data_IF_656356790097
#
_entry.id   IF_656356790097
#
_cell.length_a   1.000
_cell.length_b   1.000
_cell.length_c   1.000
_cell.angle_alpha   90.00
_cell.angle_beta   90.00
_cell.angle_gamma   90.00
#
_symmetry.space_group_name_H-M   'P 1'
#
loop_
_entity.id
_entity.type
_entity.pdbx_description
1 polymer ?
#
# COMPACT_ATOMS: atom_id res chain seq x y z
N UNK A 1 22.83 -6.75 3.49
CA UNK A 1 21.53 -6.20 3.88
C UNK A 1 21.39 -5.61 2.59
N UNK A 2 19.80 -4.80 3.08
CA UNK A 2 18.75 -4.18 2.17
C UNK A 2 18.44 -2.83 2.69
N UNK A 3 17.71 -1.86 2.31
CA UNK A 3 17.34 -0.52 2.72
C UNK A 3 16.10 -0.47 1.86
N UNK A 4 15.05 -0.20 2.34
CA UNK A 4 13.93 0.63 2.00
C UNK A 4 13.39 1.63 2.98
N UNK A 5 13.04 2.33 1.58
CA UNK A 5 12.47 4.11 1.83
C UNK A 5 11.32 3.81 0.94
N UNK A 6 10.46 4.34 2.21
CA UNK A 6 8.80 4.78 2.31
C UNK A 6 8.78 6.62 1.80
N UNK A 7 9.02 7.07 1.04
CA UNK A 7 8.78 8.20 0.77
C UNK A 7 7.02 8.64 0.72
N UNK A 8 6.44 10.03 1.38
CA UNK A 8 5.71 10.15 1.47
C UNK A 8 5.52 11.66 1.20
N UNK A 9 4.38 12.32 0.15
CA UNK A 9 3.87 13.43 -0.27
C UNK A 9 3.09 14.09 1.04
N UNK A 10 3.42 15.30 0.37
CA UNK A 10 2.15 16.40 1.02
C UNK A 10 0.88 17.06 0.16
N UNK A 11 0.12 16.08 0.54
CA UNK A 11 -1.07 16.85 -0.07
C UNK A 11 -0.87 17.03 -1.79
N UNK A 12 -0.63 15.43 -2.25
CA UNK A 12 0.01 15.07 -3.65
C UNK A 12 -1.17 15.16 -4.65
N UNK A 13 -2.35 14.64 -4.39
CA UNK A 13 -3.53 15.31 -5.38
C UNK A 13 -4.12 16.62 -5.11
N UNK A 14 -3.95 17.27 -4.58
CA UNK A 14 -4.55 18.37 -4.32
C UNK A 14 -3.00 19.98 -4.88
N UNK A 15 -1.80 19.34 -5.32
CA UNK A 15 -1.24 20.30 -5.34
C UNK A 15 -0.55 20.01 -6.58
N UNK A 16 -1.31 19.08 -7.66
CA UNK A 16 -0.85 18.63 -9.26
C UNK A 16 -0.99 20.56 -10.07
N UNK A 17 -0.37 20.80 -11.04
CA UNK A 17 -0.10 21.66 -11.56
C UNK A 17 -0.52 21.84 -12.78
N UNK A 18 -1.75 21.84 -13.18
CA UNK A 18 -2.61 21.38 -14.44
C UNK A 18 -1.71 21.85 -15.43
N UNK A 19 -0.69 23.20 -15.95
CA UNK A 19 0.15 23.02 -16.83
C UNK A 19 1.17 22.23 -17.16
N UNK A 20 1.80 21.68 -16.28
CA UNK A 20 2.76 20.53 -15.72
C UNK A 20 1.69 19.32 -16.30
N UNK A 21 0.59 19.17 -15.89
CA UNK A 21 -0.31 17.96 -16.52
C UNK A 21 -0.43 17.81 -17.82
N UNK A 22 -1.34 18.80 -18.47
CA UNK A 22 -1.22 19.37 -19.76
C UNK A 22 0.23 19.18 -20.58
N UNK A 23 1.25 19.60 -20.29
CA UNK A 23 2.53 19.06 -20.75
C UNK A 23 3.03 17.57 -20.44
N UNK A 24 2.60 17.14 -19.58
CA UNK A 24 2.46 15.39 -19.59
C UNK A 24 2.22 14.56 -20.32
N UNK A 25 0.67 14.88 -20.82
CA UNK A 25 -0.38 14.41 -21.65
C UNK A 25 0.49 14.26 -22.84
N UNK A 26 0.80 15.48 -23.64
CA UNK A 26 0.97 16.30 -25.03
C UNK A 26 2.47 14.98 -25.11
N UNK A 27 3.34 15.63 -24.42
CA UNK A 27 5.22 15.38 -24.78
C UNK A 27 5.21 13.71 -24.06
N UNK A 28 4.80 12.82 -23.14
CA UNK A 28 4.82 11.85 -22.78
C UNK A 28 3.40 10.76 -22.61
N UNK A 29 2.14 11.53 -23.39
CA UNK A 29 1.43 10.40 -23.60
C UNK A 29 1.06 10.32 -25.22
N UNK A 30 1.27 11.68 -25.90
CA UNK A 30 1.27 11.93 -27.14
C UNK A 30 -0.13 12.37 -27.12
N UNK A 31 -0.87 12.59 -26.29
CA UNK A 31 -1.99 13.56 -26.49
C UNK A 31 -1.84 14.76 -27.82
N UNK A 32 -3.14 14.79 -28.49
CA UNK A 32 -3.25 15.94 -29.41
C UNK A 32 -4.31 16.21 -29.46
N UNK A 33 -4.39 17.44 -29.93
CA UNK A 33 -5.68 17.67 -30.76
C UNK A 33 -6.91 17.84 -29.60
N UNK A 34 -7.72 17.43 -30.06
CA UNK A 34 -9.52 17.33 -29.38
C UNK A 34 -9.17 17.11 -28.45
N UNK A 35 -8.54 15.55 -28.20
CA UNK A 35 -8.27 14.90 -27.13
C UNK A 35 -7.54 16.17 -26.00
N UNK A 36 -6.59 16.70 -25.95
CA UNK A 36 -5.73 17.21 -25.25
C UNK A 36 -6.44 18.56 -24.77
N UNK A 37 -7.26 18.67 -25.68
CA UNK A 37 -8.78 19.86 -25.66
C UNK A 37 -9.41 19.88 -24.67
N UNK A 38 -9.47 17.97 -24.56
CA UNK A 38 -10.49 17.62 -23.64
C UNK A 38 -9.92 18.11 -22.33
N UNK A 39 -9.15 17.36 -22.22
CA UNK A 39 -8.18 17.51 -21.05
C UNK A 39 -8.39 18.76 -20.33
N UNK A 40 -7.62 19.95 -21.20
CA UNK A 40 -7.73 21.44 -20.66
C UNK A 40 -9.16 22.27 -20.41
N UNK A 41 -10.42 21.26 -21.04
CA UNK A 41 -11.55 22.05 -20.26
C UNK A 41 -12.41 21.39 -19.30
N UNK A 42 -11.56 20.34 -19.06
CA UNK A 42 -11.23 19.36 -17.64
C UNK A 42 -11.02 19.93 -16.69
N UNK A 43 -10.44 20.36 -17.16
CA UNK A 43 -9.13 21.02 -15.64
C UNK A 43 -9.60 22.49 -15.23
N UNK A 44 -9.91 22.82 -16.16
CA UNK A 44 -10.11 24.92 -16.35
C UNK A 44 -11.63 25.22 -15.88
N UNK A 45 -11.92 26.11 -15.82
CA UNK A 45 -13.31 26.73 -14.97
C UNK A 45 -13.76 25.85 -14.21
N UNK A 46 -13.29 25.09 -13.39
CA UNK A 46 -13.17 24.83 -11.89
C UNK A 46 -13.33 25.36 -10.60
N UNK A 47 -14.66 25.73 -10.23
CA UNK A 47 -14.76 25.62 -8.95
C UNK A 47 -15.43 24.63 -7.36
N UNK A 48 -15.02 24.89 -6.37
CA UNK A 48 -15.51 24.29 -5.23
C UNK A 48 -16.15 25.77 -3.87
N UNK A 49 -17.06 25.01 -3.82
CA UNK A 49 -17.53 25.88 -2.37
C UNK A 49 -18.14 24.81 -1.26
N UNK A 50 -17.95 24.99 -0.06
CA UNK A 50 -18.69 24.40 1.26
C UNK A 50 -20.33 24.56 1.03
N UNK A 51 -20.75 23.94 1.58
CA UNK A 51 -22.36 23.93 1.64
C UNK A 51 -22.56 23.16 3.09
N UNK A 52 -23.21 23.77 4.20
CA UNK A 52 -23.85 23.70 5.43
C UNK A 52 -25.10 23.65 5.86
N UNK A 53 -25.90 22.94 5.65
CA UNK A 53 -27.18 22.85 5.58
C UNK A 53 -27.97 23.78 4.48
N UNK A 54 -28.51 24.95 4.60
CA UNK A 54 -29.12 26.01 3.85
C UNK A 54 -27.97 27.48 3.62
N UNK A 55 -26.57 27.10 3.89
CA UNK A 55 -25.76 27.34 3.77
C UNK A 55 -24.47 27.22 2.84
N UNK A 56 -24.24 28.25 2.04
CA UNK A 56 -22.73 27.61 0.95
C UNK A 56 -22.20 29.11 0.77
N UNK A 57 -20.91 28.41 1.12
CA UNK A 57 -19.75 30.03 0.80
C UNK A 57 -19.80 30.30 -0.71
N UNK A 58 -19.32 31.60 -0.41
CA UNK A 58 -18.47 31.84 -2.45
C UNK A 58 -17.24 30.98 -3.08
N UNK A 59 -18.40 30.77 -4.21
CA UNK A 59 -17.49 30.00 -4.46
C UNK A 59 -16.03 30.02 -5.31
N UNK A 60 -14.83 29.26 -4.82
CA UNK A 60 -13.60 29.69 -5.41
C UNK A 60 -13.29 28.66 -6.44
N UNK A 61 -12.47 29.14 -6.98
CA UNK A 61 -11.53 28.71 -8.68
C UNK A 61 -10.49 27.96 -7.85
N UNK A 62 -10.62 26.42 -8.76
CA UNK A 62 -9.46 25.53 -8.28
C UNK A 62 -8.29 25.90 -9.56
N UNK A 63 -7.23 26.02 -9.72
CA UNK A 63 -6.02 26.31 -10.12
C UNK A 63 -5.05 25.34 -10.09
N UNK A 64 -5.18 24.35 -9.14
CA UNK A 64 -4.22 23.04 -8.86
C UNK A 64 -4.95 21.61 -8.75
N UNK A 65 -4.56 21.21 -8.61
CA UNK A 65 -4.75 19.62 -8.28
C UNK A 65 -6.05 18.69 -8.94
N UNK A 66 -6.11 17.52 -8.86
CA UNK A 66 -6.33 16.67 -9.56
C UNK A 66 -8.33 16.70 -8.68
N UNK A 67 -9.11 16.59 -8.77
CA UNK A 67 -10.53 15.65 -8.30
C UNK A 67 -10.48 14.76 -7.44
N UNK A 68 -10.77 14.88 -6.00
CA UNK A 68 -10.21 13.69 -5.10
C UNK A 68 -11.95 12.75 -5.42
N UNK A 69 -11.62 11.30 -5.49
CA UNK A 69 -12.91 10.81 -5.34
C UNK A 69 -13.86 10.83 -7.17
N UNK A 70 -13.03 11.25 -8.37
CA UNK A 70 -13.12 11.34 -9.56
C UNK A 70 -12.23 9.82 -10.48
N UNK A 71 -12.84 9.97 -11.50
CA UNK A 71 -12.64 8.23 -12.26
C UNK A 71 -11.34 8.54 -12.87
N UNK A 72 -10.94 9.82 -13.50
CA UNK A 72 -9.66 10.33 -13.14
C UNK A 72 -8.50 10.28 -13.30
N UNK A 73 -8.79 11.39 -11.49
CA UNK A 73 -7.97 11.47 -10.31
C UNK A 73 -6.60 10.81 -10.18
N UNK A 74 -6.81 9.24 -9.98
CA UNK A 74 -5.78 8.45 -9.94
C UNK A 74 -4.53 8.33 -11.18
N UNK A 75 -5.59 8.09 -12.33
CA UNK A 75 -4.90 8.02 -13.76
C UNK A 75 -3.95 9.28 -14.18
N UNK A 76 -4.47 10.73 -14.23
CA UNK A 76 -4.29 11.87 -14.09
C UNK A 76 -2.62 12.18 -13.25
N UNK A 77 -3.15 11.88 -12.02
CA UNK A 77 -1.96 11.84 -10.73
C UNK A 77 -0.54 10.60 -11.11
N UNK A 78 -0.86 9.64 -11.81
CA UNK A 78 0.12 8.75 -12.16
C UNK A 78 1.21 9.45 -13.35
N UNK A 79 0.26 9.77 -14.07
CA UNK A 79 0.89 10.53 -15.60
C UNK A 79 1.92 11.69 -15.09
N UNK A 80 1.16 12.06 -13.90
CA UNK A 80 1.86 13.78 -13.47
C UNK A 80 3.06 12.94 -13.24
N UNK A 81 3.80 11.74 -12.13
CA UNK A 81 4.29 11.03 -11.61
C UNK A 81 5.39 10.52 -12.86
N UNK A 82 4.97 10.60 -13.88
CA UNK A 82 6.13 9.01 -14.80
C UNK A 82 7.22 9.42 -14.96
N UNK A 83 7.30 11.23 -15.14
CA UNK A 83 8.91 11.42 -15.17
C UNK A 83 10.02 10.91 -13.85
N UNK A 84 9.46 10.86 -12.71
CA UNK A 84 10.37 10.71 -11.50
C UNK A 84 10.98 9.12 -11.57
N UNK A 85 10.21 7.98 -12.54
CA UNK A 85 10.78 6.86 -12.57
C UNK A 85 12.21 7.02 -13.59
N UNK A 86 12.70 8.01 -14.10
CA UNK A 86 13.96 8.41 -15.24
C UNK A 86 14.45 8.86 -14.06
N UNK A 87 14.15 9.65 -12.87
CA UNK A 87 15.81 10.34 -11.87
C UNK A 87 15.84 9.11 -10.80
N UNK A 88 14.60 8.41 -10.33
CA UNK A 88 15.47 7.20 -9.50
C UNK A 88 16.29 6.11 -10.43
N UNK A 89 16.02 5.69 -11.56
CA UNK A 89 16.66 4.93 -12.72
C UNK A 89 18.13 5.35 -12.53
N UNK A 90 18.52 6.52 -13.18
CA UNK A 90 19.42 7.45 -13.60
C UNK A 90 20.67 7.17 -11.99
N UNK A 91 20.27 6.95 -10.85
CA UNK A 91 20.78 6.80 -10.04
C UNK A 91 20.99 5.37 -9.16
N UNK A 92 20.65 4.39 -10.63
CA UNK A 92 20.91 2.29 -10.15
C UNK A 92 19.95 2.43 -8.95
N UNK A 93 18.86 3.17 -8.58
CA UNK A 93 18.17 2.42 -7.32
C UNK A 93 17.08 2.17 -7.77
N UNK A 94 16.76 0.76 -7.52
CA UNK A 94 15.67 0.17 -7.42
C UNK A 94 14.28 0.81 -6.71
N UNK A 95 12.96 0.82 -7.42
CA UNK A 95 11.80 1.62 -6.99
C UNK A 95 10.22 0.58 -7.23
N UNK A 96 9.60 0.59 -6.42
CA UNK A 96 8.24 0.74 -6.59
C UNK A 96 6.93 2.16 -6.70
N UNK A 97 6.19 2.22 -7.30
CA UNK A 97 5.09 3.54 -6.78
C UNK A 97 3.92 2.58 -7.21
N UNK A 98 3.01 3.45 -6.21
CA UNK A 98 1.49 2.85 -6.10
C UNK A 98 0.65 4.49 -5.53
N UNK A 99 0.41 5.12 -6.93
CA UNK A 99 0.34 6.64 -6.59
C UNK A 99 1.02 7.30 -6.10
N UNK A 100 0.99 8.05 -5.19
CA UNK A 100 1.67 9.14 -4.15
C UNK A 100 2.45 7.86 -3.42
N UNK A 101 2.21 6.92 -2.72
CA UNK A 101 2.74 6.02 -2.00
C UNK A 101 4.66 5.12 -3.83
N UNK A 102 5.22 6.24 -3.00
CA UNK A 102 6.65 5.87 -3.75
C UNK A 102 7.82 5.28 -2.72
N UNK A 103 8.31 4.14 -3.26
CA UNK A 103 9.32 2.99 -2.19
C UNK A 103 10.49 2.71 -3.35
N UNK A 104 11.90 3.32 -2.77
CA UNK A 104 13.11 3.39 -3.19
C UNK A 104 13.70 2.03 -2.27
N UNK A 105 14.28 1.44 -3.24
CA UNK A 105 15.29 -0.35 -2.21
C UNK A 105 16.73 -0.20 -2.90
N UNK A 106 17.60 -0.22 -2.16
CA UNK A 106 19.17 -0.58 -2.13
C UNK A 106 19.24 -2.42 -1.73
N UNK A 107 20.55 -2.69 -2.01
CA UNK A 107 21.30 -3.82 -1.60
C UNK A 107 22.47 -3.03 -1.41
N UNK A 108 22.16 -3.82 -0.02
CA UNK A 108 23.86 -3.02 1.23
C UNK A 108 24.93 -4.27 1.20
N UNK A 109 26.21 -3.90 0.37
CA UNK A 109 27.43 -4.64 1.21
C UNK A 109 28.01 -4.42 2.32
N UNK A 110 28.17 -5.34 3.52
CA UNK A 110 28.98 -4.56 4.79
C UNK A 110 30.15 -3.84 3.91
N UNK A 111 30.70 -2.60 4.83
CA UNK A 111 31.78 -2.47 4.28
C UNK A 111 32.27 -1.14 2.91
N UNK A 112 30.82 -1.03 1.54
CA UNK A 112 30.71 -0.67 0.81
C UNK A 112 30.15 0.71 0.79
N UNK A 113 30.47 1.95 0.93
CA UNK A 113 29.64 3.16 0.92
C UNK A 113 28.85 3.47 0.12
N UNK A 114 29.78 3.24 -1.50
CA UNK A 114 28.70 3.61 -2.55
C UNK A 114 27.62 3.33 -2.46
N UNK A 115 26.71 2.41 -2.09
CA UNK A 115 25.39 2.44 -2.31
C UNK A 115 24.52 3.44 -1.32
N UNK A 116 25.26 3.50 0.01
CA UNK A 116 24.64 4.48 1.08
C UNK A 116 24.60 5.91 0.56
N UNK A 117 25.86 6.54 -0.44
CA UNK A 117 25.68 7.85 -0.91
C UNK A 117 24.95 8.02 -2.03
N UNK A 118 24.98 7.21 -3.12
CA UNK A 118 23.80 6.94 -4.16
C UNK A 118 22.23 6.92 -3.51
N UNK A 119 21.84 5.86 -2.78
CA UNK A 119 20.79 6.40 -1.97
C UNK A 119 20.29 8.06 -1.25
N UNK A 120 21.58 8.74 -0.91
CA UNK A 120 21.57 10.28 -0.45
C UNK A 120 21.34 10.89 -1.59
N UNK A 121 21.92 10.70 -2.39
CA UNK A 121 22.17 11.47 -3.72
C UNK A 121 20.54 11.23 -4.31
N UNK A 122 20.12 9.90 -4.61
CA UNK A 122 19.29 9.67 -5.34
C UNK A 122 17.43 10.44 -4.50
N UNK A 123 17.88 10.60 -2.99
CA UNK A 123 16.91 11.60 -2.48
C UNK A 123 16.67 12.80 -2.59
N UNK A 124 17.94 13.36 -2.92
CA UNK A 124 18.61 14.79 -2.91
C UNK A 124 17.89 14.92 -4.97
N UNK A 125 17.62 13.86 -5.55
CA UNK A 125 17.28 14.53 -7.24
C UNK A 125 15.53 14.31 -6.82
N UNK A 126 15.49 13.19 -5.79
CA UNK A 126 14.14 13.50 -5.77
C UNK A 126 13.06 14.71 -5.46
N UNK A 127 13.59 14.90 -4.13
CA UNK A 127 13.09 15.93 -3.93
C UNK A 127 13.88 16.84 -4.50
N UNK A 128 14.61 17.60 -5.08
CA UNK A 128 14.87 18.43 -6.21
C UNK A 128 13.77 18.07 -7.56
N UNK A 129 13.58 16.98 -7.94
CA UNK A 129 12.74 17.07 -8.96
C UNK A 129 11.25 17.49 -8.38
N UNK A 130 10.75 17.48 -7.09
CA UNK A 130 9.44 17.11 -6.39
C UNK A 130 9.27 18.80 -6.43
N UNK A 131 10.31 19.19 -5.88
CA UNK A 131 10.20 20.80 -6.03
C UNK A 131 9.66 21.62 -7.39
N UNK A 132 10.58 21.07 -8.37
CA UNK A 132 10.63 21.29 -9.93
C UNK A 132 9.28 21.05 -10.24
N UNK A 133 7.97 20.36 -9.53
CA UNK A 133 6.71 19.64 -10.24
C UNK A 133 6.01 20.20 -8.99
N UNK A 134 6.04 21.37 -8.55
CA UNK A 134 5.41 21.80 -7.06
C UNK A 134 4.68 20.76 -6.58
N UNK A 135 5.54 19.62 -6.34
CA UNK A 135 5.26 18.65 -5.16
C UNK A 135 6.19 18.98 -4.05
N UNK A 136 5.61 18.36 -2.74
CA UNK A 136 6.31 18.31 -1.39
C UNK A 136 6.94 16.93 -0.65
N UNK A 137 7.88 16.89 -0.89
CA UNK A 137 8.17 15.42 -0.36
C UNK A 137 8.38 15.76 1.39
N UNK A 138 7.01 14.80 2.44
CA UNK A 138 6.83 15.29 3.35
C UNK A 138 8.27 13.81 4.75
N UNK A 139 9.73 14.61 4.52
CA UNK A 139 10.55 14.42 5.40
C UNK A 139 10.54 13.71 6.63
N UNK A 140 9.35 14.21 7.21
CA UNK A 140 8.98 13.60 8.67
C UNK A 140 7.76 12.53 8.28
N UNK A 141 7.72 12.15 7.25
CA UNK A 141 6.79 11.15 7.18
C UNK A 141 7.70 9.87 6.12
N UNK A 142 8.41 10.17 5.54
CA UNK A 142 9.14 9.52 5.27
C UNK A 142 10.10 8.82 6.59
N UNK A 143 9.76 7.15 5.59
CA UNK A 143 10.36 5.91 6.95
C UNK A 143 10.78 5.10 6.17
N UNK A 144 12.33 4.93 6.97
CA UNK A 144 13.51 4.27 6.45
C UNK A 144 13.73 2.50 7.12
N UNK A 145 13.94 1.55 6.82
CA UNK A 145 13.64 0.31 7.13
C UNK A 145 15.18 -0.69 6.72
N UNK A 146 15.75 -1.01 7.22
CA UNK A 146 17.01 -1.61 7.57
C UNK A 146 16.59 -3.02 7.38
N UNK A 147 17.07 -4.41 6.78
CA UNK A 147 16.91 -5.26 6.43
C UNK A 147 18.21 -6.19 7.04
N UNK A 148 18.04 -7.60 7.17
CA UNK A 148 19.63 -8.11 7.04
C UNK A 148 19.89 -8.45 8.76
N UNK A 149 20.91 -9.09 9.26
CA UNK A 149 21.42 -9.38 10.57
C UNK A 149 21.51 -8.16 11.20
N UNK A 150 20.99 -8.56 12.74
CA UNK A 150 20.86 -7.71 13.84
C UNK A 150 22.45 -6.68 14.13
N UNK A 151 23.15 -7.83 13.99
CA UNK A 151 24.88 -7.59 14.23
C UNK A 151 25.36 -6.05 13.40
N UNK A 152 24.65 -5.92 11.76
CA UNK A 152 25.51 -5.46 11.28
C UNK A 152 24.17 -4.43 10.88
N UNK A 153 23.28 -4.22 11.49
CA UNK A 153 21.95 -2.49 11.22
C UNK A 153 22.62 -1.94 12.25
N UNK A 154 23.25 -2.00 12.94
CA UNK A 154 23.86 -0.60 13.63
C UNK A 154 24.77 0.13 12.67
N UNK A 155 25.44 -0.44 12.44
CA UNK A 155 26.56 0.01 10.85
C UNK A 155 26.15 0.93 9.81
N UNK A 156 25.40 0.28 9.70
CA UNK A 156 24.42 0.85 8.18
C UNK A 156 23.54 2.13 9.32
N UNK A 157 22.98 1.84 10.09
CA UNK A 157 21.40 3.01 10.74
C UNK A 157 22.93 4.45 10.91
N UNK A 158 24.17 3.45 11.18
CA UNK A 158 24.87 4.94 11.81
C UNK A 158 25.51 5.69 10.64
N UNK A 159 25.81 4.90 9.22
CA UNK A 159 25.74 5.29 7.94
C UNK A 159 24.69 6.22 7.45
N UNK A 160 23.35 5.90 7.22
CA UNK A 160 22.34 6.21 7.15
C UNK A 160 22.01 8.26 8.21
N UNK A 161 22.08 7.89 9.18
CA UNK A 161 21.93 9.26 9.92
C UNK A 161 23.02 10.12 9.32
N UNK A 162 24.54 10.17 9.12
CA UNK A 162 25.29 10.88 8.20
C UNK A 162 24.72 11.23 7.19
N UNK A 163 23.41 10.79 6.41
CA UNK A 163 22.87 11.37 5.22
C UNK A 163 21.39 11.98 5.41
N UNK A 164 21.48 12.00 6.84
CA UNK A 164 20.28 12.76 7.50
C UNK A 164 18.88 11.59 7.49
N UNK A 165 19.39 10.60 7.02
CA UNK A 165 18.00 9.38 7.54
C UNK A 165 17.99 8.93 8.44
N UNK A 166 16.38 9.13 8.88
CA UNK A 166 16.30 8.34 10.16
C UNK A 166 15.76 6.89 10.41
N UNK A 167 16.27 6.00 10.48
CA UNK A 167 15.71 4.81 10.57
C UNK A 167 14.27 4.34 11.46
N UNK A 168 13.82 3.45 11.29
CA UNK A 168 12.48 2.78 11.87
C UNK A 168 12.76 1.29 12.32
N UNK A 169 12.47 0.66 13.27
CA UNK A 169 12.22 -0.47 13.40
C UNK A 169 10.90 -1.18 12.62
N UNK A 170 10.10 -0.50 12.48
CA UNK A 170 8.68 -0.94 11.37
C UNK A 170 8.28 0.57 10.62
N UNK A 171 7.93 -0.18 9.57
CA UNK A 171 7.00 0.97 8.76
C UNK A 171 5.41 0.76 8.09
N UNK A 172 4.62 1.30 7.94
CA UNK A 172 3.16 1.01 7.03
C UNK A 172 3.31 1.19 5.49
N UNK A 173 3.71 -0.09 4.77
CA UNK A 173 3.09 0.06 3.74
C UNK A 173 2.03 -0.44 2.95
N UNK A 174 1.23 0.12 2.35
CA UNK A 174 0.19 -0.30 1.79
C UNK A 174 -0.94 -0.91 2.24
N UNK A 175 -1.05 -0.80 3.78
CA UNK A 175 -1.77 -1.07 4.65
C UNK A 175 -1.07 -2.56 5.21
N UNK A 176 0.27 -2.56 4.75
CA UNK A 176 0.49 -3.97 5.91
C UNK A 176 1.56 -3.17 6.76
N UNK A 177 1.75 -3.51 7.98
CA UNK A 177 2.85 -3.51 9.07
C UNK A 177 4.20 -4.32 8.75
N UNK A 178 5.37 -3.81 7.81
CA UNK A 178 6.56 -4.56 8.03
C UNK A 178 6.86 -4.16 9.08
N UNK A 179 7.94 -4.93 9.67
CA UNK A 179 9.51 -4.85 10.84
C UNK A 179 10.66 -5.33 10.46
N UNK A 180 11.35 -5.02 10.70
CA UNK A 180 12.95 -4.88 10.24
C UNK A 180 13.37 -6.95 10.20
N UNK A 181 12.56 -7.73 10.92
CA UNK A 181 13.12 -8.89 10.81
C UNK A 181 12.11 -9.75 9.95
N UNK A 182 11.16 -8.84 9.61
CA UNK A 182 9.95 -9.65 8.38
C UNK A 182 9.17 -10.55 9.58
N UNK A 183 9.12 -10.16 10.66
CA UNK A 183 7.83 -11.17 11.65
C UNK A 183 6.57 -10.60 11.72
N UNK A 184 6.19 -9.32 10.74
CA UNK A 184 5.49 -9.59 11.01
C UNK A 184 4.10 -9.31 12.06
N UNK A 185 4.43 -9.83 13.37
CA UNK A 185 3.95 -9.63 14.77
C UNK A 185 3.02 -8.46 14.90
N UNK A 186 3.19 -7.43 14.44
CA UNK A 186 2.67 -6.27 14.85
C UNK A 186 1.31 -6.09 13.89
N UNK A 187 1.43 -6.32 12.28
CA UNK A 187 0.46 -6.91 11.91
C UNK A 187 -0.40 -7.52 11.97
N UNK A 188 -0.02 -8.65 11.90
CA UNK A 188 -0.67 -9.69 12.50
C UNK A 188 -1.52 -9.49 14.08
N UNK A 189 -1.06 -8.71 14.41
CA UNK A 189 -1.95 -8.19 16.22
C UNK A 189 -3.13 -7.62 15.99
N UNK A 190 -2.56 -6.23 14.72
CA UNK A 190 -3.41 -5.19 14.55
C UNK A 190 -4.70 -6.37 13.00
N UNK A 191 -4.79 -7.22 12.81
CA UNK A 191 -5.61 -7.82 11.98
C UNK A 191 -6.23 -8.70 12.82
N UNK A 192 -5.83 -9.83 13.94
CA UNK A 192 -6.26 -9.82 15.04
C UNK A 192 -7.21 -9.23 15.39
N UNK A 193 -6.81 -7.99 16.32
CA UNK A 193 -7.67 -6.78 17.01
C UNK A 193 -8.91 -6.57 16.34
N UNK A 194 -8.73 -5.70 14.94
CA UNK A 194 -9.46 -5.57 13.75
C UNK A 194 -10.45 -6.53 14.01
N UNK A 195 -10.49 -8.23 13.30
CA UNK A 195 -11.16 -8.80 12.74
C UNK A 195 -11.90 -9.49 14.20
N UNK A 196 -11.37 -9.44 15.32
CA UNK A 196 -12.38 -9.91 16.73
C UNK A 196 -13.04 -8.79 17.23
N UNK A 197 -12.71 -7.13 16.52
CA UNK A 197 -13.96 -6.74 17.04
C UNK A 197 -15.22 -6.38 16.13
N UNK A 198 -14.87 -7.19 14.97
CA UNK A 198 -16.03 -6.94 13.93
C UNK A 198 -16.62 -8.11 14.13
N UNK A 199 -16.01 -9.85 14.93
CA UNK A 199 -16.70 -10.81 14.70
C UNK A 199 -17.94 -10.71 16.05
N UNK A 200 -16.84 -9.73 17.50
CA UNK A 200 -17.91 -9.41 18.24
C UNK A 200 -19.21 -8.30 17.58
N UNK A 201 -18.87 -7.97 16.82
CA UNK A 201 -20.47 -6.99 16.54
C UNK A 201 -21.73 -7.80 15.77
N UNK A 202 -20.57 -8.95 14.19
CA UNK A 202 -21.64 -9.58 13.59
C UNK A 202 -22.10 -10.32 14.75
N UNK A 203 -21.67 -11.39 16.09
CA UNK A 203 -22.09 -11.99 16.66
C UNK A 203 -22.88 -11.42 17.84
N UNK A 204 -23.30 -10.49 17.70
CA UNK A 204 -24.22 -9.73 18.54
C UNK A 204 -25.58 -9.64 17.70
N UNK A 205 -26.00 -9.72 16.39
CA UNK A 205 -26.81 -9.58 15.65
C UNK A 205 -27.09 -10.59 14.33
N UNK A 206 -26.36 -11.73 15.36
CA UNK A 206 -26.30 -12.63 14.15
C UNK A 206 -27.72 -13.70 14.09
N UNK A 207 -28.74 -13.11 15.43
CA UNK A 207 -29.76 -14.42 15.72
C UNK A 207 -31.02 -13.31 15.03
N UNK A 208 -30.23 -12.12 14.69
CA UNK A 208 -31.96 -11.09 13.75
C UNK A 208 -31.59 -11.86 12.26
N UNK A 209 -30.55 -12.37 11.51
CA UNK A 209 -30.06 -12.31 10.10
C UNK A 209 -30.16 -13.70 9.72
N UNK A 210 -30.24 -13.49 8.51
CA UNK A 210 -30.51 -14.67 7.66
C UNK A 210 -28.77 -15.40 7.84
N UNK A 211 -28.62 -16.96 7.51
CA UNK A 211 -27.61 -17.59 7.23
C UNK A 211 -26.75 -16.86 5.95
N UNK A 212 -27.41 -16.69 5.18
CA UNK A 212 -26.58 -15.80 3.45
C UNK A 212 -25.92 -14.32 4.03
N UNK A 213 -26.55 -13.29 4.50
CA UNK A 213 -26.07 -12.47 5.46
C UNK A 213 -25.40 -12.05 6.02
N UNK A 214 -25.44 -13.07 7.02
CA UNK A 214 -24.43 -12.76 8.05
C UNK A 214 -23.25 -13.47 7.25
N UNK A 215 -22.75 -14.29 6.56
CA UNK A 215 -21.80 -15.36 5.39
C UNK A 215 -21.32 -13.98 5.28
N UNK A 216 -21.96 -12.70 4.22
CA UNK A 216 -21.44 -11.97 3.69
C UNK A 216 -20.99 -10.95 4.61
N UNK A 217 -21.47 -10.73 5.58
CA UNK A 217 -20.78 -10.11 6.56
C UNK A 217 -19.49 -10.43 7.17
N UNK A 218 -19.25 -11.42 7.47
CA UNK A 218 -17.78 -12.21 7.71
C UNK A 218 -17.47 -12.34 6.37
N UNK A 219 -17.69 -12.46 5.26
CA UNK A 219 -16.71 -12.56 4.29
C UNK A 219 -15.89 -10.56 4.11
N UNK A 220 -16.90 -9.71 3.84
CA UNK A 220 -16.86 -8.58 3.94
C UNK A 220 -15.97 -7.77 5.19
N UNK A 221 -16.01 -8.42 7.10
CA UNK A 221 -15.26 -7.82 7.73
C UNK A 221 -14.06 -8.81 8.02
N UNK A 222 -14.08 -10.00 8.04
CA UNK A 222 -13.32 -10.56 8.26
C UNK A 222 -12.23 -11.30 7.72
N UNK A 223 -12.95 -12.06 6.43
CA UNK A 223 -11.87 -12.80 5.44
C UNK A 223 -11.18 -11.29 4.57
N UNK A 224 -11.72 -10.19 4.11
CA UNK A 224 -10.89 -8.95 3.76
C UNK A 224 -10.05 -8.81 4.12
N UNK A 225 -9.89 -8.84 5.65
CA UNK A 225 -8.58 -8.79 6.37
C UNK A 225 -7.57 -9.89 6.38
N UNK A 226 -7.71 -11.06 6.54
CA UNK A 226 -7.13 -12.59 6.49
C UNK A 226 -5.96 -12.55 5.63
N UNK A 227 -7.35 -12.36 4.38
CA UNK A 227 -6.59 -12.69 2.86
C UNK A 227 -5.65 -11.30 2.57
N UNK A 228 -5.89 -9.97 2.69
CA UNK A 228 -5.42 -8.59 2.24
C UNK A 228 -3.53 -9.28 2.74
N UNK A 229 -2.94 -9.06 1.09
CA UNK A 229 -1.64 -9.41 1.27
C UNK A 229 -1.33 -10.85 2.02
N UNK A 230 -1.75 -11.51 2.14
CA UNK A 230 -1.59 -13.35 2.91
C UNK A 230 -0.41 -13.21 2.39
N UNK A 231 -0.06 -13.68 1.36
CA UNK A 231 1.22 -14.37 0.66
C UNK A 231 2.65 -13.70 1.63
N UNK A 232 2.34 -12.46 1.89
CA UNK A 232 3.75 -11.92 2.60
C UNK A 232 3.67 -12.73 4.06
N UNK A 233 2.98 -13.67 4.46
CA UNK A 233 3.05 -14.57 5.77
C UNK A 233 3.58 -15.80 5.48
N UNK A 234 3.77 -16.21 4.37
CA UNK A 234 4.77 -17.74 3.77
C UNK A 234 6.03 -17.90 4.65
N UNK A 235 6.10 -18.55 5.06
CA UNK A 235 6.96 -19.18 6.23
C UNK A 235 7.37 -18.74 7.42
N UNK A 236 6.04 -17.80 8.01
CA UNK A 236 5.63 -17.08 9.22
C UNK A 236 5.84 -18.81 10.42
N UNK A 237 6.10 -18.18 11.41
CA UNK A 237 6.27 -19.76 12.63
C UNK A 237 4.54 -20.18 12.38
N UNK A 238 4.39 -21.47 12.87
CA UNK A 238 2.66 -21.44 12.89
C UNK A 238 1.92 -21.03 13.51
N UNK A 239 2.99 -20.66 15.12
CA UNK A 239 2.14 -19.62 16.35
C UNK A 239 2.20 -18.49 15.67
N UNK A 240 2.60 -17.64 14.74
CA UNK A 240 1.64 -16.45 14.22
C UNK A 240 0.52 -16.49 12.72
N UNK A 241 0.79 -17.68 12.39
CA UNK A 241 -0.26 -18.41 11.51
C UNK A 241 -2.02 -18.67 12.54
N UNK A 242 -1.08 -19.50 14.03
CA UNK A 242 -2.28 -19.96 14.30
C UNK A 242 -2.94 -19.15 14.97
N UNK A 243 -2.38 -17.38 14.88
CA UNK A 243 -3.61 -16.38 15.75
C UNK A 243 -4.74 -16.37 14.57
N UNK A 244 -4.03 -16.13 13.33
CA UNK A 244 -5.49 -15.78 11.92
C UNK A 244 -6.39 -17.24 12.31
N UNK A 245 -6.00 -17.89 11.98
CA UNK A 245 -6.50 -19.38 12.40
C UNK A 245 -7.45 -20.00 13.22
N UNK A 246 -7.23 -19.29 14.28
CA UNK A 246 -8.24 -18.76 15.87
C UNK A 246 -9.36 -17.63 15.15
N UNK A 247 -9.21 -16.92 14.25
CA UNK A 247 -10.22 -15.52 14.31
C UNK A 247 -11.07 -16.65 13.15
N UNK A 248 -9.95 -16.97 12.20
CA UNK A 248 -11.61 -17.79 11.56
C UNK A 248 -12.15 -19.25 12.19
N UNK A 249 -11.47 -19.53 12.78
CA UNK A 249 -12.31 -20.65 13.41
C UNK A 249 -13.53 -20.16 14.11
N UNK A 250 -13.24 -18.93 14.59
CA UNK A 250 -14.04 -18.27 15.45
C UNK A 250 -15.63 -17.82 14.85
N UNK A 251 -15.25 -17.00 13.60
CA UNK A 251 -15.74 -16.80 12.30
C UNK A 251 -16.87 -17.59 11.75
N UNK A 252 -16.53 -18.90 11.50
CA UNK A 252 -17.22 -20.22 11.17
C UNK A 252 -18.22 -20.62 12.50
N UNK A 253 -17.46 -20.68 13.51
CA UNK A 253 -18.71 -20.94 14.78
C UNK A 253 -19.79 -19.90 15.00
N UNK A 254 -19.54 -19.17 14.50
CA UNK A 254 -20.20 -17.75 14.56
C UNK A 254 -21.58 -18.11 13.29
N UNK A 255 -21.09 -18.10 12.56
CA UNK A 255 -21.99 -18.21 11.15
C UNK A 255 -22.41 -19.91 11.14
N UNK A 256 -21.97 -20.77 12.07
CA UNK A 256 -23.05 -21.91 11.92
C UNK A 256 -23.98 -22.50 13.04
N UNK A 257 -22.83 -21.47 14.13
CA UNK A 257 -23.81 -21.90 15.45
C UNK A 257 -23.17 -22.75 16.32
N UNK A 258 -22.01 -23.52 15.89
CA UNK A 258 -21.01 -24.66 16.33
C UNK A 258 -20.73 -24.40 17.59
N UNK A 259 -20.95 -25.18 18.70
CA UNK A 259 -20.48 -25.15 20.11
C UNK A 259 -19.06 -24.83 19.96
N UNK A 260 -18.33 -24.36 21.65
CA UNK A 260 -17.07 -24.26 21.25
C UNK A 260 -15.98 -25.75 21.43
N UNK A 261 -17.10 -26.66 21.62
CA UNK A 261 -15.91 -28.11 22.23
C UNK A 261 -16.12 -28.53 20.88
N UNK A 262 -16.96 -28.32 19.97
CA UNK A 262 -16.82 -29.32 18.67
C UNK A 262 -15.62 -29.03 17.97
N UNK A 263 -15.24 -30.29 17.08
CA UNK A 263 -14.03 -30.09 16.52
C UNK A 263 -14.68 -28.89 15.40
N UNK A 264 -13.92 -28.08 14.70
CA UNK A 264 -13.73 -27.00 13.58
C UNK A 264 -13.94 -27.40 12.30
N UNK A 265 -13.27 -28.64 12.28
CA UNK A 265 -12.24 -29.17 10.75
C UNK A 265 -13.36 -29.34 9.56
N UNK A 266 -14.87 -30.12 10.09
CA UNK A 266 -15.82 -30.48 9.83
C UNK A 266 -16.56 -29.27 8.81
N UNK A 267 -16.90 -28.58 10.40
CA UNK A 267 -17.62 -27.15 9.74
C UNK A 267 -16.99 -26.34 8.95
N UNK A 268 -15.69 -25.87 8.76
CA UNK A 268 -14.43 -25.22 7.66
C UNK A 268 -14.73 -25.76 6.65
N UNK A 269 -15.13 -27.28 6.44
CA UNK A 269 -14.62 -28.01 5.05
C UNK A 269 -16.28 -27.88 4.45
N UNK A 270 -17.51 -27.81 5.52
CA UNK A 270 -19.01 -27.89 5.39
C UNK A 270 -18.89 -26.36 4.59
N UNK A 271 -18.00 -25.48 4.51
CA UNK A 271 -18.27 -23.92 4.12
C UNK A 271 -17.45 -23.77 3.31
N UNK A 272 -16.71 -24.77 2.70
CA UNK A 272 -15.72 -24.86 1.53
C UNK A 272 -14.86 -23.58 2.00
N UNK A 273 -14.06 -23.53 3.34
CA UNK A 273 -12.92 -22.59 3.36
C UNK A 273 -11.57 -23.21 3.92
N UNK A 274 -10.88 -22.64 3.10
CA UNK A 274 -9.99 -23.09 3.33
C UNK A 274 -9.00 -22.45 4.63
N UNK A 275 -8.41 -23.49 5.56
CA UNK A 275 -7.41 -22.94 6.55
C UNK A 275 -6.35 -21.86 6.03
N UNK A 276 -5.91 -20.88 7.47
CA UNK A 276 -5.47 -19.69 7.12
C UNK A 276 -3.94 -20.50 6.10
N UNK A 277 -3.14 -21.42 6.97
CA UNK A 277 -2.22 -21.91 6.09
C UNK A 277 -2.03 -21.74 4.64
N UNK A 278 -3.34 -22.75 3.95
CA UNK A 278 -3.60 -23.09 2.90
C UNK A 278 -4.45 -22.05 2.02
N UNK A 279 -4.62 -20.72 2.41
CA UNK A 279 -5.24 -19.56 1.93
C UNK A 279 -3.89 -19.00 1.35
N UNK A 280 -2.66 -19.04 2.13
CA UNK A 280 -1.35 -18.19 1.96
C UNK A 280 -1.01 -19.18 1.05
N UNK A 281 -0.58 -20.23 0.85
CA UNK A 281 -0.14 -21.46 -0.07
C UNK A 281 -0.61 -21.42 -1.60
N UNK A 282 -2.18 -20.96 -1.19
CA UNK A 282 -2.70 -20.80 -2.86
C UNK A 282 -2.85 -19.50 -3.24
N UNK A 283 -2.50 -18.52 -2.43
CA UNK A 283 -2.19 -16.95 -2.98
C UNK A 283 -0.93 -16.68 -3.58
N UNK A 284 0.44 -17.74 -3.03
CA UNK A 284 1.32 -17.48 -3.59
C UNK A 284 1.27 -18.63 -4.99
N UNK A 285 1.05 -19.66 -5.23
CA UNK A 285 0.77 -20.47 -6.31
C UNK A 285 0.04 -19.80 -7.45
N UNK A 286 -1.12 -18.96 -7.04
CA UNK A 286 -1.94 -17.96 -7.91
C UNK A 286 -0.73 -16.68 -8.04
N UNK A 287 -0.16 -16.84 -8.10
CA UNK A 287 1.17 -15.32 -8.12
C UNK A 287 1.61 -16.04 -8.92
N UNK A 288 2.35 -17.01 -8.35
CA UNK A 288 3.30 -17.87 -9.53
C UNK A 288 3.09 -18.23 -10.74
N UNK A 289 1.59 -18.89 -10.86
CA UNK A 289 0.75 -19.31 -11.95
C UNK A 289 0.54 -18.59 -12.92
N UNK A 290 0.32 -16.98 -12.65
CA UNK A 290 0.12 -15.55 -12.84
C UNK A 290 1.55 -15.08 -13.89
N UNK A 291 2.67 -15.62 -13.18
CA UNK A 291 3.86 -14.56 -13.60
C UNK A 291 4.12 -15.34 -14.89
N UNK A 292 4.25 -17.03 -14.74
CA UNK A 292 4.69 -18.20 -15.19
C UNK A 292 3.62 -17.92 -17.10
N UNK A 293 2.50 -17.61 -16.55
CA UNK A 293 1.54 -17.30 -17.93
C UNK A 293 1.22 -16.17 -18.64
N UNK A 294 2.32 -15.37 -18.05
CA UNK A 294 1.84 -13.92 -18.97
C UNK A 294 0.49 -13.10 -18.32
N UNK A 295 0.10 -13.73 -17.31
CA UNK A 295 -1.05 -13.07 -16.43
C UNK A 295 -0.55 -11.81 -15.38
N UNK A 296 0.63 -11.64 -15.18
CA UNK A 296 0.99 -10.50 -14.18
C UNK A 296 2.03 -9.65 -14.76
N UNK A 297 2.31 -8.57 -13.90
CA UNK A 297 3.25 -7.62 -14.67
C UNK A 297 4.33 -7.62 -14.97
N UNK A 298 5.18 -7.31 -15.74
CA UNK A 298 6.51 -7.67 -16.09
C UNK A 298 7.34 -7.94 -14.90
N UNK A 299 7.52 -7.07 -13.71
CA UNK A 299 8.50 -7.18 -12.66
C UNK A 299 8.10 -8.12 -11.81
N UNK A 300 7.23 -9.45 -12.08
CA UNK A 300 7.03 -10.84 -11.60
C UNK A 300 7.31 -11.89 -12.50
N UNK A 301 7.55 -11.41 -13.28
CA UNK A 301 7.93 -12.28 -14.36
C UNK A 301 9.82 -12.42 -14.72
N UNK A 302 10.37 -11.58 -14.78
CA UNK A 302 11.40 -11.09 -14.63
C UNK A 302 12.55 -11.50 -12.97
#
# INVERSE_FOLDING_TARGET
>A
MSVLVLLDLSAAFDTVDHAILLRRLENWVGLTGPVLNWFKTYLENRKYFVSIGNFTSEPIEITCGVPQGSILGPLLFNIYMLPLAQVIKNNNISYHSYADDTQIYIRLTPGDRGPVQALGKCIEDINDWMCHNLLQLNKNKTEVIVFGAKEKRLDVTTELQSIQLKTTNQARNLGVVIDTDLNFDKHIKAVTKSAYYHLKNISRIKDLMSKQDLEKLVHAFIFSRLDYCNSVFTGLPKKSIRKLQLIQNSAARVLTRTKKVDHISPVLRSLHWLPVCQRIDFKVLLLVYKALNGLAPKYMTD
#
